data_IF_038827507985
#
_entry.id   IF_038827507985
#
_cell.length_a   1.000
_cell.length_b   1.000
_cell.length_c   1.000
_cell.angle_alpha   90.00
_cell.angle_beta   90.00
_cell.angle_gamma   90.00
#
_symmetry.space_group_name_H-M   'P 1'
#
loop_
_entity.id
_entity.type
_entity.pdbx_description
1 polymer ?
#
# COMPACT_ATOMS: atom_id res chain seq x y z
N UNK A 1 18.72 -16.12 -23.73
CA UNK A 1 18.57 -15.89 -22.57
C UNK A 1 17.68 -16.20 -21.58
N UNK A 2 17.08 -17.42 -21.18
CA UNK A 2 15.75 -16.41 -20.53
C UNK A 2 15.88 -16.62 -18.71
N UNK A 3 15.28 -15.21 -18.51
CA UNK A 3 15.50 -15.30 -17.01
C UNK A 3 14.67 -15.64 -16.10
N UNK A 4 15.00 -16.92 -15.66
CA UNK A 4 13.87 -17.13 -14.34
C UNK A 4 13.76 -16.10 -13.27
N UNK A 5 12.49 -15.48 -12.93
CA UNK A 5 12.41 -14.61 -12.07
C UNK A 5 12.12 -15.44 -10.97
N UNK A 6 12.88 -15.78 -9.92
CA UNK A 6 12.92 -15.79 -8.88
C UNK A 6 11.59 -16.00 -7.80
N UNK A 7 10.20 -16.69 -8.28
CA UNK A 7 8.89 -16.58 -7.39
C UNK A 7 9.10 -15.99 -5.62
N UNK A 8 10.27 -15.85 -5.37
CA UNK A 8 10.51 -15.88 -4.15
C UNK A 8 11.04 -14.08 -3.41
N UNK A 9 9.51 -13.33 -4.10
CA UNK A 9 8.89 -12.14 -3.62
C UNK A 9 8.07 -12.86 -2.51
N UNK A 10 8.31 -12.12 -1.28
CA UNK A 10 7.77 -11.95 0.03
C UNK A 10 6.23 -11.30 -0.21
N UNK A 11 5.24 -11.83 -0.47
CA UNK A 11 3.73 -11.18 -0.89
C UNK A 11 3.57 -11.58 0.21
N UNK A 12 3.71 -10.82 1.10
CA UNK A 12 3.10 -10.23 2.35
C UNK A 12 2.86 -11.75 3.68
N UNK A 13 4.22 -12.77 3.30
CA UNK A 13 4.08 -14.17 4.00
C UNK A 13 5.05 -13.75 4.86
N UNK A 14 5.39 -13.99 6.11
CA UNK A 14 6.38 -14.38 6.95
C UNK A 14 6.38 -13.55 7.93
N UNK A 15 6.90 -14.25 9.29
CA UNK A 15 7.39 -13.83 10.68
C UNK A 15 7.38 -12.29 10.83
N UNK A 16 8.69 -11.65 9.96
CA UNK A 16 8.69 -10.18 10.12
C UNK A 16 7.70 -9.11 8.64
N UNK A 17 7.26 -9.93 8.36
CA UNK A 17 6.63 -8.67 7.00
C UNK A 17 5.60 -7.58 8.17
N UNK A 18 4.70 -7.75 8.81
CA UNK A 18 4.62 -6.78 9.79
C UNK A 18 5.44 -5.93 10.49
N UNK A 19 6.55 -6.65 10.65
CA UNK A 19 7.34 -5.21 11.49
C UNK A 19 8.07 -4.84 9.90
N UNK A 20 8.60 -5.31 9.09
CA UNK A 20 9.27 -4.70 8.01
C UNK A 20 8.33 -3.27 7.34
N UNK A 21 6.93 -4.16 7.24
CA UNK A 21 5.66 -2.63 6.55
C UNK A 21 6.15 -1.93 7.97
N UNK A 22 5.81 -2.26 9.17
CA UNK A 22 5.67 -1.07 10.30
C UNK A 22 6.62 0.20 9.94
N UNK A 23 8.39 -0.49 9.38
CA UNK A 23 8.99 0.30 8.95
C UNK A 23 9.44 0.83 8.14
N UNK A 24 8.74 0.57 6.66
CA UNK A 24 8.54 1.30 5.68
C UNK A 24 7.79 2.45 5.84
N UNK A 25 6.54 2.04 6.61
CA UNK A 25 5.46 3.20 6.73
C UNK A 25 6.40 4.60 7.75
N UNK A 26 7.15 4.40 8.37
CA UNK A 26 7.95 5.37 9.43
C UNK A 26 8.86 5.64 8.00
N UNK A 27 9.39 5.03 7.70
CA UNK A 27 10.14 5.73 6.49
C UNK A 27 9.68 6.59 5.70
N UNK A 28 8.55 6.09 4.96
CA UNK A 28 7.73 6.80 3.43
C UNK A 28 7.09 8.27 4.42
N UNK A 29 6.28 8.04 5.55
CA UNK A 29 5.79 8.98 6.41
C UNK A 29 6.27 10.04 6.72
N UNK A 30 7.79 10.12 7.21
CA UNK A 30 9.15 10.76 7.23
C UNK A 30 8.99 11.79 6.33
N UNK A 31 9.72 11.13 4.97
CA UNK A 31 10.03 11.51 3.74
C UNK A 31 8.77 12.77 3.34
N UNK A 32 7.54 12.74 3.53
CA UNK A 32 6.64 13.72 3.11
C UNK A 32 6.13 14.82 3.94
N UNK A 33 6.54 15.70 3.13
CA UNK A 33 6.23 17.22 4.19
C UNK A 33 4.58 17.27 4.83
N UNK A 34 4.73 18.22 5.55
CA UNK A 34 3.13 18.44 6.29
C UNK A 34 2.45 19.33 5.61
N UNK A 35 2.99 20.12 4.51
CA UNK A 35 2.24 20.90 3.32
C UNK A 35 1.56 20.13 2.10
N UNK A 36 2.24 18.63 2.02
CA UNK A 36 1.51 18.15 1.29
C UNK A 36 0.37 17.20 1.65
N UNK A 37 -0.18 16.92 3.32
CA UNK A 37 -0.88 16.31 3.52
C UNK A 37 -2.18 16.59 3.22
N UNK A 38 -2.63 18.02 3.39
CA UNK A 38 -3.57 18.35 2.47
C UNK A 38 -4.29 18.08 0.83
N UNK A 39 -3.27 17.50 0.35
CA UNK A 39 -3.34 16.92 -0.70
C UNK A 39 -3.56 15.17 -0.84
N UNK A 40 -3.63 15.25 -2.46
CA UNK A 40 -4.09 13.27 -2.33
C UNK A 40 -2.55 12.73 -2.10
N UNK A 41 -2.81 11.88 -1.56
CA UNK A 41 -1.68 10.34 -1.76
C UNK A 41 -2.14 8.93 -2.78
N UNK A 42 -1.34 8.70 -3.51
CA UNK A 42 -0.98 7.16 -4.26
C UNK A 42 0.06 6.63 -3.99
N UNK A 43 -0.71 5.43 -3.39
CA UNK A 43 0.67 4.08 -2.85
C UNK A 43 -0.01 2.91 -3.93
N UNK A 44 1.01 2.88 -4.67
CA UNK A 44 1.59 1.87 -5.75
C UNK A 44 2.24 0.46 -5.17
N UNK A 45 1.29 -0.65 -5.39
CA UNK A 45 1.71 -2.02 -4.72
C UNK A 45 1.34 -1.73 -3.55
N UNK A 46 0.42 -1.13 -2.96
CA UNK A 46 -0.07 -0.89 -1.12
C UNK A 46 -0.61 -2.74 -0.97
N UNK A 47 -0.31 -3.66 -1.40
CA UNK A 47 -0.61 -4.97 -0.90
C UNK A 47 -2.38 -5.05 -0.53
N UNK A 48 -2.63 -6.16 -0.09
CA UNK A 48 -3.77 -6.42 0.85
C UNK A 48 -4.42 -6.22 1.75
N UNK A 49 -3.40 -5.13 2.51
CA UNK A 49 -3.49 -4.71 3.73
C UNK A 49 -2.74 -3.00 3.46
N UNK A 50 -3.20 -2.08 2.96
CA UNK A 50 -2.45 -0.95 2.66
C UNK A 50 -2.15 0.00 3.85
N UNK A 51 -0.94 -0.49 4.41
CA UNK A 51 -0.41 -0.45 6.40
C UNK A 51 -0.17 1.22 5.96
N UNK A 52 0.77 1.70 5.05
CA UNK A 52 0.59 3.31 5.24
C UNK A 52 -0.14 3.59 4.99
N UNK A 53 -1.71 3.74 3.93
CA UNK A 53 -2.55 4.94 3.95
C UNK A 53 -3.30 4.79 4.80
N UNK A 54 -3.13 3.65 6.14
CA UNK A 54 -4.18 3.89 7.14
C UNK A 54 -3.40 4.57 8.24
N UNK A 55 -2.72 4.27 8.66
CA UNK A 55 -1.55 5.28 8.82
C UNK A 55 -1.03 6.62 9.43
N UNK A 56 -1.61 6.88 7.75
CA UNK A 56 -0.78 8.16 7.63
C UNK A 56 -1.90 9.34 7.63
N UNK A 57 -1.86 10.86 7.67
CA UNK A 57 -2.87 11.78 7.09
C UNK A 57 -2.77 12.35 6.10
N UNK A 58 -3.85 12.20 5.45
CA UNK A 58 -3.88 12.85 3.78
C UNK A 58 -5.78 13.15 3.69
N UNK A 59 -5.68 14.72 2.89
CA UNK A 59 -6.74 14.63 2.71
C UNK A 59 -7.81 13.65 1.74
N UNK A 60 -7.24 13.02 1.03
CA UNK A 60 -7.32 11.86 -0.08
C UNK A 60 -6.59 10.91 0.00
N UNK A 61 -7.08 10.13 0.16
CA UNK A 61 -6.38 8.07 0.06
C UNK A 61 -6.75 7.25 -1.44
N UNK A 62 -5.48 7.32 -1.90
CA UNK A 62 -5.52 6.38 -3.12
C UNK A 62 -4.44 4.72 -3.16
N UNK A 63 -5.16 3.33 -3.03
CA UNK A 63 -4.04 2.63 -2.73
C UNK A 63 -4.30 1.63 -4.68
N UNK A 64 -3.04 1.00 -4.80
CA UNK A 64 -3.13 0.42 -6.31
C UNK A 64 -2.41 -0.63 -6.02
N UNK A 65 -3.05 -1.59 -6.20
CA UNK A 65 -2.48 -3.17 -6.33
C UNK A 65 -3.64 -4.17 -6.92
N UNK A 66 -2.98 -5.12 -7.46
CA UNK A 66 -3.27 -6.60 -8.26
C UNK A 66 -4.53 -7.41 -7.13
N UNK A 67 -3.59 -7.65 -6.11
CA UNK A 67 -4.10 -8.40 -4.70
C UNK A 67 -5.06 -7.58 -3.87
N UNK A 68 -5.50 -6.48 -4.74
CA UNK A 68 -6.47 -6.02 -3.68
C UNK A 68 -7.96 -6.76 -4.12
N UNK A 69 -9.01 -6.99 -3.02
CA UNK A 69 -9.61 -8.11 -3.39
C UNK A 69 -10.96 -6.95 -3.10
N UNK A 70 -12.39 -7.23 -3.34
CA UNK A 70 -13.13 -6.71 -3.48
C UNK A 70 -14.03 -6.00 -1.89
N UNK A 71 -13.69 -7.44 -1.30
CA UNK A 71 -14.25 -7.17 0.24
C UNK A 71 -13.18 -6.20 0.78
N UNK A 72 -12.00 -6.05 0.84
CA UNK A 72 -10.84 -5.31 1.33
C UNK A 72 -11.41 -3.34 0.49
N UNK A 73 -11.58 -3.80 -0.76
CA UNK A 73 -11.88 -2.43 -0.92
C UNK A 73 -13.30 -1.55 -0.90
N UNK A 74 -14.20 -2.13 -0.21
CA UNK A 74 -15.37 -2.07 0.47
C UNK A 74 -14.96 -1.58 1.90
N UNK A 75 -14.47 -2.44 2.67
CA UNK A 75 -13.67 -1.95 4.41
C UNK A 75 -13.32 -0.66 3.91
N UNK A 76 -12.27 -0.54 3.34
CA UNK A 76 -11.28 0.61 3.11
C UNK A 76 -11.96 1.80 2.82
N UNK A 77 -12.77 1.89 1.18
CA UNK A 77 -13.75 2.64 1.29
C UNK A 77 -14.20 3.73 2.04
N UNK A 78 -14.98 2.41 2.92
CA UNK A 78 -15.67 3.21 4.19
C UNK A 78 -14.93 4.27 5.59
N UNK A 79 -13.39 3.85 5.28
CA UNK A 79 -12.33 4.34 6.08
C UNK A 79 -11.89 5.87 5.14
N UNK A 80 -12.48 6.29 4.12
CA UNK A 80 -11.97 6.69 3.57
C UNK A 80 -10.82 6.77 2.44
N UNK A 81 -10.95 5.82 2.51
CA UNK A 81 -9.43 4.69 1.12
C UNK A 81 -9.97 3.91 -0.16
N UNK A 82 -9.50 4.53 -0.86
CA UNK A 82 -9.95 4.30 -2.51
C UNK A 82 -9.28 3.14 -2.68
N UNK A 83 -9.21 1.84 -2.73
CA UNK A 83 -8.70 0.64 -3.28
C UNK A 83 -9.17 0.38 -4.19
N UNK A 84 -7.91 0.26 -5.52
CA UNK A 84 -8.24 0.28 -6.98
C UNK A 84 -7.43 -1.21 -7.44
N UNK A 85 -8.37 -2.52 -7.59
CA UNK A 85 -7.62 -3.49 -8.02
C UNK A 85 -7.11 -3.12 -9.79
N UNK A 86 -5.80 -2.94 -9.51
CA UNK A 86 -5.22 -2.87 -11.04
C UNK A 86 -3.92 -3.38 -11.45
N UNK A 87 -3.75 -4.30 -12.48
CA UNK A 87 -2.86 -5.00 -13.11
C UNK A 87 -2.06 -4.30 -13.51
N UNK A 88 -0.47 -4.05 -13.46
CA UNK A 88 0.32 -2.85 -14.19
C UNK A 88 1.55 -3.62 -15.40
N UNK A 89 0.84 -4.66 -15.90
CA UNK A 89 1.29 -5.55 -16.60
C UNK A 89 -0.01 -5.96 -17.93
#
# INVERSE_FOLDING_TARGET
MQVSIDSNVTRGYGLLEGFLANQRVKIADSLIPLEHRKGNILDIGCGSYPLFLTSTEFANKYGLDKVVKSEAIKSFTEKQINLINHDNE
#
